data_IF_859587604226
#
_entry.id   IF_859587604226
#
_cell.length_a   1.000
_cell.length_b   1.000
_cell.length_c   1.000
_cell.angle_alpha   90.00
_cell.angle_beta   90.00
_cell.angle_gamma   90.00
#
_symmetry.space_group_name_H-M   'P 1'
#
loop_
_entity.id
_entity.type
_entity.pdbx_description
1 polymer ?
#
# COMPACT_ATOMS: atom_id res chain seq x y z
N UNK A 1 -11.14 16.14 1.96
CA UNK A 1 -9.89 15.73 1.62
C UNK A 1 -9.27 14.44 2.27
N UNK A 2 -8.48 13.65 1.28
CA UNK A 2 -7.90 12.37 2.17
C UNK A 2 -6.81 13.30 3.09
N UNK A 3 -6.32 12.54 4.18
CA UNK A 3 -5.03 13.22 4.98
C UNK A 3 -4.61 11.79 5.01
N UNK A 4 -3.43 11.84 5.56
CA UNK A 4 -2.32 10.85 5.78
C UNK A 4 -2.93 10.37 7.03
N UNK A 5 -3.45 10.75 7.63
CA UNK A 5 -3.58 9.72 8.74
C UNK A 5 -5.07 8.89 8.85
N UNK A 6 -6.06 9.78 7.89
CA UNK A 6 -7.01 8.85 7.50
C UNK A 6 -6.78 7.19 6.63
N UNK A 7 -5.78 7.46 5.51
CA UNK A 7 -5.74 6.42 4.90
C UNK A 7 -4.79 5.27 6.09
N UNK A 8 -4.00 5.75 6.67
CA UNK A 8 -3.10 5.22 7.70
C UNK A 8 -3.86 4.53 8.55
N UNK A 9 -5.13 5.20 9.45
CA UNK A 9 -5.91 4.55 9.97
C UNK A 9 -6.81 3.64 9.49
N UNK A 10 -7.56 3.61 8.19
CA UNK A 10 -8.03 2.76 7.05
C UNK A 10 -6.99 1.39 6.66
N UNK A 11 -5.87 1.61 6.41
CA UNK A 11 -5.14 0.53 6.23
C UNK A 11 -4.82 -0.25 7.44
N UNK A 12 -4.29 0.05 8.66
CA UNK A 12 -4.68 -0.55 9.76
C UNK A 12 -6.04 -1.45 9.97
N UNK A 13 -7.06 -0.54 10.17
CA UNK A 13 -8.33 -1.51 10.48
C UNK A 13 -8.52 -2.54 9.11
N UNK A 14 -7.72 -2.57 8.10
CA UNK A 14 -8.34 -3.83 7.41
C UNK A 14 -6.66 -5.27 6.82
N UNK A 15 -5.78 -4.44 8.24
CA UNK A 15 -4.75 -5.33 8.20
C UNK A 15 -4.56 -6.99 7.98
N UNK A 16 -5.27 -7.13 9.06
CA UNK A 16 -5.97 -8.01 9.39
C UNK A 16 -6.37 -9.29 8.28
N UNK A 17 -7.79 -8.30 7.53
CA UNK A 17 -8.17 -8.85 6.10
C UNK A 17 -7.19 -9.26 5.31
N UNK A 18 -6.35 -8.22 4.98
CA UNK A 18 -5.17 -8.07 3.88
C UNK A 18 -4.41 -9.39 4.33
N UNK A 19 -3.96 -9.71 6.26
CA UNK A 19 -3.00 -11.18 5.96
C UNK A 19 -3.44 -12.17 5.58
N UNK A 20 -4.68 -12.45 5.95
CA UNK A 20 -5.31 -13.81 5.23
C UNK A 20 -5.28 -13.82 3.52
N UNK A 21 -4.90 -13.34 3.18
CA UNK A 21 -3.98 -12.97 1.40
C UNK A 21 -2.71 -13.15 1.00
N UNK A 22 -2.59 -13.15 2.51
CA UNK A 22 -0.76 -13.49 2.65
C UNK A 22 0.21 -12.18 3.06
N UNK A 23 -0.47 -11.40 3.20
CA UNK A 23 0.47 -9.59 3.43
C UNK A 23 0.72 -9.97 5.00
N UNK A 24 2.16 -9.55 4.77
CA UNK A 24 2.88 -9.40 5.88
C UNK A 24 3.10 -8.02 6.30
N UNK A 25 3.25 -7.49 5.30
CA UNK A 25 3.71 -5.59 5.72
C UNK A 25 3.03 -4.86 5.06
N UNK A 26 1.95 -3.95 5.01
CA UNK A 26 1.52 -3.05 4.43
C UNK A 26 1.96 -1.42 4.88
N UNK A 27 2.05 -0.90 4.08
CA UNK A 27 2.71 0.70 4.46
C UNK A 27 2.32 1.86 3.52
N UNK A 28 1.96 2.60 3.58
CA UNK A 28 2.07 4.43 2.82
C UNK A 28 3.53 4.46 2.73
N UNK A 29 3.69 4.95 1.04
CA UNK A 29 4.93 5.87 0.69
C UNK A 29 4.38 7.30 -0.30
N UNK A 30 4.97 7.77 -0.64
CA UNK A 30 4.84 8.73 -1.28
C UNK A 30 4.76 9.91 -1.11
N UNK A 31 3.82 10.55 -1.85
CA UNK A 31 3.22 12.35 -1.54
C UNK A 31 2.36 12.45 -0.40
N UNK A 32 1.52 11.82 -0.02
CA UNK A 32 1.22 11.99 1.34
C UNK A 32 2.04 11.44 2.57
N UNK A 33 3.24 11.02 2.06
CA UNK A 33 4.05 10.82 3.66
C UNK A 33 5.14 11.89 3.81
N UNK A 34 5.20 12.64 2.58
CA UNK A 34 6.31 13.44 2.44
C UNK A 34 5.30 14.98 2.34
N UNK A 35 4.00 14.79 2.89
CA UNK A 35 2.99 16.29 2.99
C UNK A 35 3.34 17.05 1.49
N UNK A 36 3.91 16.45 0.63
CA UNK A 36 3.20 16.81 -0.84
C UNK A 36 2.08 16.61 -1.82
N UNK A 37 1.16 16.30 -0.86
CA UNK A 37 -0.32 15.74 -1.91
C UNK A 37 -1.20 16.81 -2.01
N UNK A 38 -1.80 16.65 -3.54
CA UNK A 38 -2.43 17.38 -3.92
C UNK A 38 -3.56 16.49 -4.08
N UNK A 39 -4.70 17.57 -4.82
CA UNK A 39 -5.85 16.98 -5.08
C UNK A 39 -6.13 15.71 -6.39
N UNK A 40 -4.86 15.87 -6.96
CA UNK A 40 -4.41 14.89 -7.84
C UNK A 40 -3.77 13.64 -7.83
N UNK A 41 -3.42 13.60 -5.94
CA UNK A 41 -2.32 12.90 -6.20
C UNK A 41 -2.86 11.32 -5.63
N UNK A 42 -1.72 9.91 -6.03
CA UNK A 42 -2.39 8.64 -5.78
C UNK A 42 -2.20 8.31 -4.47
N UNK A 43 -3.02 7.54 -3.96
CA UNK A 43 -2.25 6.67 -2.65
C UNK A 43 -1.38 5.69 -3.10
N UNK A 44 -0.22 5.77 -2.52
CA UNK A 44 1.41 5.13 -2.96
C UNK A 44 1.40 4.15 -1.84
N UNK A 45 1.09 2.23 -2.03
CA UNK A 45 0.25 1.94 -0.76
C UNK A 45 2.42 0.41 -1.75
N UNK A 46 2.65 0.37 -0.25
CA UNK A 46 3.91 -1.14 -0.34
C UNK A 46 3.23 -1.99 0.17
N UNK A 47 2.98 -3.14 -0.19
CA UNK A 47 2.89 -4.26 -0.08
C UNK A 47 3.71 -5.38 -0.22
N UNK A 48 4.48 -6.31 1.39
CA UNK A 48 5.00 -7.28 1.02
C UNK A 48 4.20 -8.72 1.91
N UNK A 49 4.25 -10.00 1.03
CA UNK A 49 3.73 -10.84 0.80
C UNK A 49 4.60 -11.58 1.57
N UNK A 50 4.33 -12.82 2.35
CA UNK A 50 4.91 -14.33 2.85
C UNK A 50 5.10 -14.42 1.46
N UNK A 51 6.46 -15.17 1.29
CA UNK A 51 6.74 -15.92 0.28
C UNK A 51 6.32 -16.75 -0.22
N UNK A 52 5.88 -17.74 0.28
CA UNK A 52 4.73 -19.03 -0.25
C UNK A 52 3.39 -18.44 -0.46
N UNK A 53 2.83 -17.70 -0.35
CA UNK A 53 1.53 -16.45 -0.56
C UNK A 53 1.42 -15.50 -1.88
N UNK A 54 2.58 -14.65 -2.27
CA UNK A 54 2.91 -13.93 -3.12
C UNK A 54 2.60 -14.54 -4.94
N UNK A 55 1.42 -14.72 -5.03
CA UNK A 55 0.96 -15.06 -6.08
C UNK A 55 -0.37 -14.37 -6.81
N UNK A 56 -0.76 -14.68 -7.98
CA UNK A 56 -1.28 -14.34 -8.65
C UNK A 56 -2.80 -13.80 -8.20
N UNK A 57 -2.90 -14.96 -7.66
CA UNK A 57 -4.49 -14.65 -7.06
C UNK A 57 -4.76 -13.51 -5.88
N UNK A 58 -3.81 -14.04 -5.15
CA UNK A 58 -3.83 -13.11 -3.31
C UNK A 58 -3.19 -12.02 -3.98
N UNK A 59 -2.21 -11.70 -4.73
CA UNK A 59 -2.78 -9.84 -5.19
C UNK A 59 -3.54 -9.71 -5.74
N UNK A 60 -4.44 -10.13 -6.77
CA UNK A 60 -5.60 -9.83 -7.28
C UNK A 60 -6.86 -9.22 -5.61
N UNK A 61 -6.79 -10.60 -5.00
CA UNK A 61 -7.61 -10.33 -4.08
C UNK A 61 -7.06 -9.06 -3.06
N UNK A 62 -6.09 -8.57 -2.51
CA UNK A 62 -5.55 -7.87 -1.76
C UNK A 62 -5.54 -6.26 -2.91
N UNK A 63 -5.38 -6.51 -3.93
CA UNK A 63 -5.73 -5.19 -4.82
C UNK A 63 -7.37 -4.92 -4.79
N UNK A 64 -8.33 -5.65 -5.04
CA UNK A 64 -9.43 -5.81 -5.13
C UNK A 64 -10.19 -4.85 -3.47
N UNK A 65 -9.33 -5.33 -2.28
CA UNK A 65 -9.80 -4.93 -1.20
C UNK A 65 -9.37 -3.21 -1.38
N UNK A 66 -8.63 -3.00 -1.55
CA UNK A 66 -7.44 -1.51 -1.44
C UNK A 66 -8.49 -0.97 -2.67
N UNK A 67 -8.82 -1.14 -3.46
CA UNK A 67 -9.48 -0.54 -4.35
C UNK A 67 -10.83 0.47 -4.17
N UNK A 68 -11.92 -0.82 -3.61
CA UNK A 68 -12.89 -0.95 -2.88
C UNK A 68 -12.71 0.17 -1.64
N UNK A 69 -11.52 -0.42 -1.15
CA UNK A 69 -11.25 0.88 0.25
C UNK A 69 -10.98 2.08 0.05
N UNK A 70 -10.56 2.50 -0.74
CA UNK A 70 -10.27 3.80 -1.31
C UNK A 70 -11.39 4.28 -2.91
N UNK A 71 -12.68 3.72 -3.15
CA UNK A 71 -12.67 3.55 -4.86
C UNK A 71 -12.68 5.06 -5.28
N UNK A 72 -12.72 5.84 -4.13
CA UNK A 72 -13.18 7.15 -5.05
C UNK A 72 -11.74 8.12 -5.85
N UNK A 73 -10.54 7.14 -4.96
CA UNK A 73 -9.20 7.98 -5.53
C UNK A 73 -8.08 6.90 -5.99
N UNK A 74 -7.26 7.31 -6.42
CA UNK A 74 -6.64 6.50 -7.19
C UNK A 74 -4.86 5.77 -6.62
N UNK A 75 -5.55 4.52 -6.84
CA UNK A 75 -4.28 3.89 -5.43
C UNK A 75 -2.92 2.95 -6.42
N UNK A 76 -1.98 3.54 -6.20
CA UNK A 76 -1.16 2.59 -6.65
C UNK A 76 -0.17 1.35 -5.77
N UNK A 77 -0.74 0.53 -6.29
CA UNK A 77 0.27 -1.19 -4.98
C UNK A 77 1.32 -1.55 -5.99
N UNK A 78 2.12 -1.44 -5.15
CA UNK A 78 3.63 -1.50 -5.32
C UNK A 78 3.86 -2.98 -4.39
N UNK A 79 4.60 -4.01 -4.60
CA UNK A 79 4.86 -5.06 -4.06
C UNK A 79 6.46 -4.78 -3.90
N UNK A 80 7.06 -5.48 -2.48
CA UNK A 80 8.50 -5.16 -1.99
C UNK A 80 9.26 -5.88 -3.33
N UNK A 81 9.17 -7.19 -3.63
CA UNK A 81 10.00 -8.18 -4.62
C UNK A 81 9.65 -7.24 -5.99
N UNK A 82 8.74 -6.39 -6.35
CA UNK A 82 8.52 -5.63 -7.53
C UNK A 82 9.88 -4.50 -7.45
N UNK A 83 10.18 -4.32 -6.64
CA UNK A 83 10.87 -2.66 -6.61
C UNK A 83 12.29 -3.01 -7.13
N UNK A 84 12.97 -2.14 -8.31
CA UNK A 84 14.14 -2.29 -8.64
C UNK A 84 15.14 -1.46 -7.45
N UNK A 85 16.42 -1.33 -7.91
CA UNK A 85 17.53 -1.05 -7.06
C UNK A 85 17.68 0.27 -6.76
N UNK A 86 16.89 1.02 -7.70
CA UNK A 86 16.93 2.31 -7.36
C UNK A 86 16.32 3.47 -6.26
N UNK A 87 14.82 2.78 -7.05
CA UNK A 87 13.75 3.01 -6.29
C UNK A 87 13.19 2.74 -5.22
N UNK A 88 13.43 1.19 -5.03
CA UNK A 88 13.24 0.60 -3.96
C UNK A 88 13.72 0.82 -2.40
N UNK A 89 14.83 2.06 -2.74
CA UNK A 89 15.58 2.23 -1.64
C UNK A 89 14.79 3.38 -1.07
N UNK A 90 14.80 4.47 -2.07
CA UNK A 90 14.00 5.56 -1.71
C UNK A 90 12.72 5.22 -1.29
N UNK A 91 11.83 4.05 -1.73
CA UNK A 91 10.63 3.87 -0.93
C UNK A 91 10.90 3.04 0.55
N UNK A 92 11.84 2.53 0.39
CA UNK A 92 11.58 1.72 1.74
C UNK A 92 12.13 2.53 2.67
N UNK A 93 12.55 3.70 2.65
CA UNK A 93 13.54 4.71 3.65
C UNK A 93 12.53 5.87 3.62
N UNK A 94 11.18 5.92 3.31
CA UNK A 94 9.99 6.59 3.43
C UNK A 94 8.78 5.70 4.04
N UNK A 95 9.08 4.59 3.46
CA UNK A 95 7.47 3.69 3.73
C UNK A 95 6.66 4.35 5.56
N UNK A 96 5.59 4.53 5.62
CA UNK A 96 5.20 4.07 7.05
C UNK A 96 4.30 3.34 7.26
N UNK A 97 4.98 1.74 7.69
CA UNK A 97 3.63 0.82 8.01
C UNK A 97 2.68 0.82 9.04
N UNK A 98 2.33 0.36 8.67
CA UNK A 98 0.69 -0.32 10.00
C UNK A 98 1.03 -1.47 10.66
#
# INVERSE_FOLDING_TARGET
>A
MLTKDYILKKLGDHKLELSRFGVSKLGLFGSYIRNEETADSDIDLLIDFEPDLENFDNYMAVYDVLEELFKNEKVEIVTKNGLSKYIGTKILNEVEYV
#
